data_IF_539619041664
#
_entry.id   IF_539619041664
#
_cell.length_a   1.000
_cell.length_b   1.000
_cell.length_c   1.000
_cell.angle_alpha   90.00
_cell.angle_beta   90.00
_cell.angle_gamma   90.00
#
_symmetry.space_group_name_H-M   'P 1'
#
loop_
_entity.id
_entity.type
_entity.pdbx_description
1 polymer ?
#
# COMPACT_ATOMS: atom_id res chain seq x y z
N UNK A 1 -19.29 25.66 9.36
CA UNK A 1 -18.97 25.38 9.56
C UNK A 1 -18.13 24.44 9.97
N UNK A 2 -17.75 24.62 9.72
CA UNK A 2 -16.98 24.14 9.38
C UNK A 2 -16.35 23.62 9.64
N UNK A 3 -15.78 23.62 10.43
CA UNK A 3 -15.37 22.90 10.77
C UNK A 3 -14.92 21.75 10.28
N UNK A 4 -15.86 21.24 10.73
CA UNK A 4 -15.62 20.16 10.18
C UNK A 4 -14.97 19.77 9.55
N UNK A 5 -15.16 19.99 8.76
CA UNK A 5 -13.90 19.68 7.72
C UNK A 5 -12.37 19.91 8.21
N UNK A 6 -12.84 20.44 9.25
CA UNK A 6 -11.22 20.75 9.45
C UNK A 6 -10.62 19.21 10.24
N UNK A 7 -10.92 18.14 10.26
CA UNK A 7 -9.91 17.24 10.57
C UNK A 7 -10.67 16.23 9.53
N UNK A 8 -10.19 16.37 8.75
CA UNK A 8 -9.82 14.83 7.55
C UNK A 8 -8.72 14.29 8.28
N UNK A 9 -9.09 13.37 8.50
CA UNK A 9 -7.69 12.17 8.85
C UNK A 9 -6.74 12.74 7.85
N UNK A 10 -5.56 12.27 8.42
CA UNK A 10 -4.60 12.27 7.57
C UNK A 10 -4.36 10.95 6.98
N UNK A 11 -4.06 10.43 5.48
CA UNK A 11 -3.89 9.88 4.95
C UNK A 11 -3.11 8.37 5.06
N UNK A 12 -3.73 7.24 5.16
CA UNK A 12 -2.96 6.19 5.77
C UNK A 12 -2.69 5.26 4.84
N UNK A 13 -1.30 4.90 4.66
CA UNK A 13 -0.45 4.52 4.26
C UNK A 13 -0.11 2.90 4.72
N UNK A 14 -0.13 1.67 4.18
CA UNK A 14 0.58 -0.02 5.17
C UNK A 14 0.95 -0.18 3.75
N UNK A 15 2.33 -0.89 4.51
CA UNK A 15 3.57 -1.16 3.57
C UNK A 15 3.26 -2.53 3.64
N UNK A 16 3.83 -3.83 3.55
CA UNK A 16 4.27 -5.07 3.68
C UNK A 16 5.27 -5.57 3.48
N UNK A 17 6.54 -5.44 3.85
CA UNK A 17 7.98 -5.76 3.68
C UNK A 17 8.66 -6.44 4.81
N UNK A 18 9.38 -7.42 4.70
CA UNK A 18 9.98 -8.15 5.24
C UNK A 18 11.31 -7.82 5.71
N UNK A 19 12.14 -6.92 4.59
CA UNK A 19 13.68 -6.84 4.38
C UNK A 19 13.63 -5.49 4.82
N UNK A 20 14.34 -4.89 6.46
CA UNK A 20 14.49 -4.08 7.07
C UNK A 20 15.19 -3.24 5.81
N UNK A 21 16.21 -2.98 5.00
CA UNK A 21 16.96 -2.28 4.52
C UNK A 21 16.01 -1.61 3.80
N UNK A 22 14.58 -2.21 2.85
CA UNK A 22 13.64 -1.58 1.63
C UNK A 22 12.84 -1.06 2.73
N UNK A 23 12.47 -1.50 3.84
CA UNK A 23 11.59 -0.76 4.50
C UNK A 23 12.52 1.03 5.08
N UNK A 24 13.60 0.87 5.39
CA UNK A 24 14.15 2.06 5.42
C UNK A 24 13.95 2.97 4.22
N UNK A 25 14.22 2.42 2.91
CA UNK A 25 14.54 3.34 1.59
C UNK A 25 12.70 3.89 1.53
N UNK A 26 11.82 2.85 2.11
CA UNK A 26 10.34 3.28 1.90
C UNK A 26 10.26 4.36 2.82
N UNK A 27 10.88 4.27 4.03
CA UNK A 27 10.14 5.73 5.29
C UNK A 27 11.05 6.92 4.48
N UNK A 28 12.52 6.90 3.90
CA UNK A 28 13.13 7.98 3.46
C UNK A 28 12.21 8.51 2.19
N UNK A 29 11.61 7.63 1.37
CA UNK A 29 10.97 8.07 0.05
C UNK A 29 9.54 8.81 0.74
N UNK A 30 8.83 8.14 1.91
CA UNK A 30 7.59 8.97 1.87
C UNK A 30 7.85 9.85 2.66
N UNK A 31 8.97 10.35 3.91
CA UNK A 31 9.59 11.41 4.07
C UNK A 31 9.80 12.38 3.18
N UNK A 32 10.42 11.82 1.87
CA UNK A 32 11.15 12.86 0.80
C UNK A 32 9.30 13.58 -0.18
N UNK A 33 8.38 12.32 -0.06
CA UNK A 33 7.32 13.32 -1.02
C UNK A 33 6.40 14.48 -0.06
N UNK A 34 6.85 14.80 0.91
CA UNK A 34 6.32 15.73 1.52
C UNK A 34 5.23 15.81 1.80
N UNK A 35 4.65 15.07 1.85
CA UNK A 35 3.32 14.77 2.58
C UNK A 35 2.82 14.16 3.32
N UNK A 36 2.34 14.29 4.27
CA UNK A 36 1.42 14.00 5.70
C UNK A 36 1.08 13.01 5.89
N UNK A 37 0.94 12.10 6.17
CA UNK A 37 0.74 10.98 6.08
C UNK A 37 0.70 10.04 7.21
N UNK A 38 0.16 8.57 7.56
CA UNK A 38 0.21 7.94 8.43
C UNK A 38 1.21 6.64 8.07
N UNK A 39 2.26 6.31 7.99
CA UNK A 39 2.90 4.91 7.72
C UNK A 39 2.64 3.58 8.30
N UNK A 40 2.12 2.86 7.92
CA UNK A 40 2.22 1.07 9.11
C UNK A 40 3.14 0.09 7.84
N UNK A 41 4.13 -0.27 8.57
CA UNK A 41 4.62 -1.52 8.25
C UNK A 41 4.42 -2.36 8.69
N UNK A 42 4.07 -3.54 8.32
CA UNK A 42 3.61 -4.81 8.46
C UNK A 42 5.17 -6.08 7.58
N UNK A 43 5.72 -6.46 8.72
CA UNK A 43 7.24 -7.07 8.22
C UNK A 43 6.93 -8.79 7.69
N UNK A 44 5.31 -9.23 8.07
CA UNK A 44 5.20 -10.93 7.60
C UNK A 44 3.53 -10.66 6.91
N UNK A 45 3.56 -10.87 6.07
CA UNK A 45 2.14 -11.90 5.06
C UNK A 45 1.52 -12.43 6.03
N UNK A 46 2.09 -12.94 7.63
CA UNK A 46 0.39 -13.30 8.45
C UNK A 46 -0.02 -12.30 9.67
N UNK A 47 1.53 -11.42 10.03
CA UNK A 47 0.96 -10.35 10.59
C UNK A 47 0.11 -9.28 9.95
N UNK A 48 0.03 -9.06 8.75
CA UNK A 48 -0.22 -8.09 7.68
C UNK A 48 -1.65 -8.81 7.42
N UNK A 49 -2.15 -9.86 7.20
CA UNK A 49 -3.31 -10.70 6.90
C UNK A 49 -4.23 -10.51 8.52
N UNK A 50 -3.73 -10.63 9.69
CA UNK A 50 -4.44 -10.62 10.68
C UNK A 50 -4.58 -9.21 11.07
N UNK A 51 -4.34 -8.20 10.61
CA UNK A 51 -4.06 -6.97 10.75
C UNK A 51 -5.32 -6.21 9.89
N UNK A 52 -5.47 -6.72 8.67
CA UNK A 52 -6.23 -6.76 7.43
C UNK A 52 -7.29 -6.95 8.19
N UNK A 53 -7.92 -7.79 8.47
CA UNK A 53 -8.90 -8.87 9.30
C UNK A 53 -9.59 -7.80 10.89
N UNK A 54 -8.74 -7.35 10.96
CA UNK A 54 -8.74 -6.67 12.45
C UNK A 54 -9.49 -5.28 11.87
N UNK A 55 -9.12 -4.61 10.91
CA UNK A 55 -9.80 -3.29 10.97
C UNK A 55 -11.28 -3.31 10.58
N UNK A 56 -12.03 -2.70 11.11
CA UNK A 56 -13.19 -2.75 11.17
C UNK A 56 -14.50 -1.45 9.83
N UNK A 57 -14.81 -2.00 9.45
CA UNK A 57 -16.00 -1.44 8.86
C UNK A 57 -16.44 -0.24 9.28
N UNK A 58 -16.70 -0.12 10.17
CA UNK A 58 -17.20 1.28 11.50
C UNK A 58 -16.72 2.39 11.63
N UNK A 59 -15.13 1.97 11.06
CA UNK A 59 -13.75 3.18 11.83
C UNK A 59 -13.40 3.68 10.54
N UNK A 60 -14.00 3.94 9.66
CA UNK A 60 -13.01 4.59 8.31
C UNK A 60 -12.12 5.09 8.17
N UNK A 61 -11.77 5.67 9.41
CA UNK A 61 -10.43 6.56 9.26
C UNK A 61 -9.52 5.79 9.81
N UNK A 62 -9.68 4.45 9.99
CA UNK A 62 -8.42 3.46 10.13
C UNK A 62 -8.44 2.92 9.00
N UNK A 63 -9.49 2.81 8.01
CA UNK A 63 -8.90 2.07 6.30
C UNK A 63 -7.84 2.50 5.76
N UNK A 64 -7.03 2.16 5.29
CA UNK A 64 -5.44 2.57 4.68
C UNK A 64 -6.28 3.14 3.50
N UNK A 65 -5.46 4.07 2.71
CA UNK A 65 -5.43 4.57 1.36
C UNK A 65 -4.77 4.41 0.32
N UNK A 66 -3.87 3.56 0.97
CA UNK A 66 -3.00 2.68 -0.21
C UNK A 66 -2.22 1.63 0.50
N UNK A 67 -1.63 0.73 -0.07
CA UNK A 67 -1.37 -0.59 0.49
C UNK A 67 0.07 -0.40 -0.79
N UNK A 68 1.41 -0.87 0.05
CA UNK A 68 2.16 -1.03 -0.47
C UNK A 68 2.28 -2.75 -0.42
N UNK A 69 3.18 -3.28 -1.14
CA UNK A 69 2.80 -5.09 -1.06
C UNK A 69 3.71 -5.87 -2.02
N UNK A 70 4.63 -5.88 -1.19
CA UNK A 70 5.63 -7.19 -1.72
C UNK A 70 5.14 -8.51 -2.32
N UNK A 71 5.55 -8.92 -3.04
CA UNK A 71 5.49 -10.44 -3.20
C UNK A 71 5.65 -11.55 -2.88
N UNK A 72 7.13 -11.09 -2.37
CA UNK A 72 7.91 -12.42 -1.98
C UNK A 72 8.00 -12.29 -0.28
N UNK A 73 6.76 -12.66 0.41
CA UNK A 73 6.91 -12.58 1.80
C UNK A 73 7.02 -13.69 2.53
N UNK A 74 7.51 -13.76 3.32
CA UNK A 74 7.31 -15.23 3.92
C UNK A 74 6.11 -15.51 4.79
N UNK A 75 6.00 -16.54 4.95
CA UNK A 75 4.25 -17.30 5.34
C UNK A 75 3.66 -17.05 4.00
N UNK A 76 2.36 -16.25 4.44
CA UNK A 76 1.58 -15.72 3.68
C UNK A 76 2.25 -14.85 2.21
N UNK A 77 1.89 -15.21 0.74
CA UNK A 77 2.53 -14.46 -0.39
C UNK A 77 1.76 -13.47 -0.33
N UNK A 78 2.18 -12.31 -0.95
CA UNK A 78 1.76 -10.69 -1.11
C UNK A 78 0.52 -11.32 -2.57
N UNK A 79 0.04 -11.98 -3.13
CA UNK A 79 -0.70 -12.49 -4.13
C UNK A 79 -2.02 -13.28 -3.34
N UNK A 80 -2.00 -13.92 -2.01
CA UNK A 80 -2.57 -14.10 -1.24
C UNK A 80 -3.24 -12.88 -0.01
N UNK A 81 -2.36 -11.86 0.44
CA UNK A 81 -2.56 -11.12 0.74
C UNK A 81 -4.13 -9.97 0.14
N UNK A 82 -2.88 -9.85 -1.27
CA UNK A 82 -4.43 -9.27 -2.46
C UNK A 82 -5.33 -9.52 -2.38
N UNK A 83 -5.56 -10.68 -2.73
CA UNK A 83 -6.80 -11.46 -2.66
C UNK A 83 -7.88 -11.60 -1.22
N UNK A 84 -6.99 -11.14 -0.46
CA UNK A 84 -7.84 -11.40 0.90
C UNK A 84 -8.07 -9.91 1.26
N UNK A 85 -7.58 -8.78 0.73
CA UNK A 85 -8.11 -7.34 0.63
C UNK A 85 -9.38 -7.11 -0.36
N UNK A 86 -8.88 -7.68 -1.21
CA UNK A 86 -10.56 -7.59 -2.11
C UNK A 86 -11.59 -8.21 -1.81
N UNK A 87 -11.62 -9.31 -0.98
CA UNK A 87 -12.60 -10.07 -0.70
C UNK A 87 -13.05 -10.52 0.64
N UNK A 88 -11.99 -9.91 1.80
CA UNK A 88 -12.34 -10.29 3.14
C UNK A 88 -12.30 -9.00 4.07
N UNK A 89 -12.27 -7.80 3.09
CA UNK A 89 -12.33 -6.70 3.93
C UNK A 89 -13.20 -5.31 3.49
N UNK A 90 -13.34 -3.99 4.28
CA UNK A 90 -14.29 -3.41 4.07
C UNK A 90 -13.58 -2.17 3.47
N UNK A 91 -12.22 -2.52 2.95
CA UNK A 91 -11.85 -1.20 1.98
C UNK A 91 -11.23 -2.39 1.04
N UNK A 92 -12.23 -2.95 0.22
CA UNK A 92 -11.71 -3.99 -0.68
C UNK A 92 -11.38 -3.04 -2.34
N UNK A 93 -12.03 -2.03 -1.70
CA UNK A 93 -11.27 -0.90 -3.06
C UNK A 93 -10.08 -0.09 -3.64
N UNK A 94 -9.28 -0.21 -2.33
CA UNK A 94 -7.78 0.36 -1.84
C UNK A 94 -7.15 0.02 -2.65
N UNK A 95 -6.58 0.92 -3.03
CA UNK A 95 -5.93 0.91 -4.59
C UNK A 95 -4.27 0.06 -3.70
N UNK A 96 -4.09 -1.14 -4.21
CA UNK A 96 -2.60 -1.82 -3.92
C UNK A 96 -1.76 -1.90 -5.01
N UNK A 97 -0.50 -1.39 -4.74
CA UNK A 97 0.79 -1.37 -5.66
C UNK A 97 1.40 -2.61 -5.17
N UNK A 98 2.10 -3.43 -6.06
CA UNK A 98 2.99 -4.53 -5.84
C UNK A 98 4.58 -3.67 -5.79
N UNK A 99 4.95 -4.42 -5.12
CA UNK A 99 6.86 -3.45 -5.56
C UNK A 99 7.52 -4.73 -4.93
N UNK A 100 7.95 -5.30 -6.40
CA UNK A 100 9.21 -6.59 -6.19
C UNK A 100 9.69 -6.29 -7.44
N UNK A 101 10.91 -7.04 -6.86
CA UNK A 101 12.60 -7.35 -7.06
C UNK A 101 11.88 -8.44 -8.83
N UNK A 102 10.75 -9.01 -8.88
CA UNK A 102 10.62 -9.61 -9.72
C UNK A 102 10.21 -8.99 -11.28
N UNK A 103 11.00 -9.36 -12.49
CA UNK A 103 10.31 -8.99 -13.74
C UNK A 103 10.23 -9.98 -14.17
N UNK A 104 9.20 -10.96 -14.29
CA UNK A 104 8.82 -12.28 -14.89
C UNK A 104 7.21 -11.95 -15.27
N UNK A 105 6.97 -11.65 -16.49
CA UNK A 105 5.97 -11.47 -16.70
C UNK A 105 4.96 -11.94 -16.08
N UNK A 106 4.79 -13.52 -15.74
CA UNK A 106 3.91 -14.09 -15.35
C UNK A 106 3.53 -13.90 -13.86
N UNK A 107 4.57 -13.25 -13.03
CA UNK A 107 4.71 -12.87 -11.87
C UNK A 107 3.48 -11.15 -12.04
N UNK A 108 4.10 -10.43 -13.21
CA UNK A 108 3.14 -9.30 -13.58
C UNK A 108 1.48 -9.44 -13.66
N UNK A 109 1.69 -10.73 -14.71
CA UNK A 109 0.35 -10.43 -15.09
C UNK A 109 -0.36 -10.91 -14.20
N UNK A 110 -0.04 -11.96 -13.02
CA UNK A 110 -1.27 -12.54 -11.78
C UNK A 110 -1.31 -11.49 -11.15
N UNK A 111 -0.73 -10.43 -10.96
CA UNK A 111 -0.72 -9.51 -9.79
C UNK A 111 -2.09 -8.87 -10.28
N UNK A 112 -2.19 -8.39 -11.73
CA UNK A 112 -2.85 -7.40 -12.16
C UNK A 112 -4.07 -8.59 -12.63
N UNK A 113 -4.25 -10.17 -12.61
CA UNK A 113 -5.40 -10.99 -12.48
C UNK A 113 -6.06 -11.09 -11.14
N UNK A 114 -5.31 -10.62 -10.29
CA UNK A 114 -5.77 -10.79 -8.58
C UNK A 114 -6.66 -9.44 -8.70
N UNK A 115 -6.10 -8.42 -9.36
CA UNK A 115 -6.72 -6.58 -9.14
C UNK A 115 -5.69 -6.36 -8.51
N UNK A 116 -4.42 -6.08 -8.73
CA UNK A 116 -3.23 -5.02 -8.26
C UNK A 116 -3.65 -3.78 -9.01
N UNK A 117 -3.56 -2.37 -8.76
CA UNK A 117 -3.71 -1.48 -9.54
C UNK A 117 -2.38 -0.48 -9.98
N UNK A 118 -1.21 -1.67 -9.29
CA UNK A 118 0.08 -1.30 -10.48
C UNK A 118 0.93 -2.25 -9.84
N UNK A 119 1.93 -2.40 -10.82
CA UNK A 119 2.98 -3.23 -10.44
C UNK A 119 4.33 -2.64 -10.59
N UNK A 120 5.28 -2.36 -9.80
CA UNK A 120 6.22 -1.61 -9.77
C UNK A 120 7.62 -2.57 -9.53
N UNK A 121 8.74 -2.48 -10.40
CA UNK A 121 9.84 -3.73 -10.21
C UNK A 121 10.87 -2.76 -9.16
N UNK A 122 11.20 -3.34 -8.22
CA UNK A 122 12.39 -2.56 -7.13
C UNK A 122 13.14 -2.18 -7.95
N UNK A 123 13.76 -0.57 -8.11
CA UNK A 123 14.87 -0.03 -8.49
C UNK A 123 16.39 -0.91 -7.60
N UNK A 124 16.85 -1.36 -8.02
CA UNK A 124 18.75 -2.13 -7.34
C UNK A 124 19.05 -0.74 -6.78
N UNK A 125 19.25 0.78 -6.63
CA UNK A 125 20.22 1.85 -6.74
C UNK A 125 18.96 2.20 -5.40
N UNK A 126 19.43 2.32 -4.37
CA UNK A 126 19.01 3.17 -3.30
C UNK A 126 18.27 4.15 -3.46
N UNK A 127 19.25 5.04 -4.54
CA UNK A 127 18.29 6.60 -4.51
C UNK A 127 17.28 6.62 -5.66
N UNK A 128 17.33 4.97 -6.32
CA UNK A 128 16.06 5.45 -7.15
C UNK A 128 14.90 5.01 -6.72
N UNK A 129 15.10 3.96 -5.86
CA UNK A 129 13.86 3.43 -4.79
C UNK A 129 13.29 4.48 -4.29
N UNK A 130 14.07 5.31 -3.40
CA UNK A 130 13.58 6.64 -3.02
C UNK A 130 12.94 7.22 -3.52
N UNK A 131 13.18 7.35 -4.66
CA UNK A 131 12.61 8.33 -5.80
C UNK A 131 11.24 7.82 -6.37
N UNK A 132 11.15 6.80 -6.66
CA UNK A 132 10.08 5.31 -6.73
C UNK A 132 8.65 5.73 -5.85
N UNK A 133 9.21 5.38 -4.31
CA UNK A 133 8.60 5.67 -3.03
C UNK A 133 7.82 6.89 -3.55
N UNK A 134 8.46 7.87 -3.55
CA UNK A 134 7.78 9.52 -3.71
C UNK A 134 6.85 9.46 -4.69
N UNK A 135 7.64 9.09 -5.92
CA UNK A 135 6.70 9.72 -6.97
C UNK A 135 5.29 8.61 -7.08
N UNK A 136 5.43 7.60 -6.18
CA UNK A 136 4.55 6.45 -5.77
C UNK A 136 3.07 6.87 -4.90
N UNK A 137 3.87 7.52 -3.43
CA UNK A 137 3.03 8.46 -3.08
C UNK A 137 2.59 9.59 -3.39
N UNK A 138 3.29 10.83 -4.48
CA UNK A 138 2.48 11.21 -5.17
C UNK A 138 1.46 11.20 -5.90
N UNK A 139 1.83 10.24 -7.03
CA UNK A 139 0.48 10.07 -7.79
C UNK A 139 -0.77 9.47 -7.25
N UNK A 140 -0.57 8.44 -5.77
CA UNK A 140 -2.10 7.49 -5.30
C UNK A 140 -2.17 8.12 -4.09
N UNK A 141 -1.96 9.27 -3.44
CA UNK A 141 -2.18 9.57 -2.10
C UNK A 141 -2.81 11.13 -2.63
N UNK A 142 -1.78 12.30 -3.88
CA UNK A 142 -1.99 13.43 -4.12
C UNK A 142 -2.41 13.52 -5.05
N UNK A 143 -2.49 12.70 -6.27
CA UNK A 143 -2.98 13.22 -7.51
C UNK A 143 -3.92 12.21 -8.28
N UNK A 144 -3.98 10.95 -7.59
CA UNK A 144 -5.06 10.22 -8.04
C UNK A 144 -6.69 10.30 -7.68
N UNK A 145 -7.48 10.26 -8.42
CA UNK A 145 -8.51 10.48 -7.60
C UNK A 145 -9.41 8.89 -7.55
N UNK A 146 -9.52 9.16 -6.57
CA UNK A 146 -10.40 7.63 -5.77
C UNK A 146 -12.28 7.38 -6.16
N UNK A 147 -12.73 6.70 -6.10
CA UNK A 147 -14.08 6.02 -6.58
C UNK A 147 -14.53 6.35 -5.20
N UNK A 148 -15.52 7.44 -5.04
CA UNK A 148 -16.29 7.70 -3.29
C UNK A 148 -17.53 6.76 -3.62
N UNK A 149 -17.50 5.73 -2.75
CA UNK A 149 -18.75 5.19 -2.31
C UNK A 149 -19.85 5.36 -1.87
N UNK A 150 -19.54 7.12 -1.13
CA UNK A 150 -20.85 7.13 -1.19
C UNK A 150 -21.13 8.60 -1.44
N UNK A 151 -20.49 9.33 -2.39
CA UNK A 151 -20.80 10.24 -3.18
C UNK A 151 -21.99 10.07 -4.04
#
# INVERSE_FOLDING_TARGET
MSEQFTHTAVPRVIAVEDNPADVRLMEEGVAAAGVELALTVYNSGRTAADQFRAIDAETPDDHPDLILLDLNLPGKSGLELLTLVRTETAFDDVPVVIISSSESREDINRAYEHAANAYVTKPADPDAYIDMIDATIDFWITTATRSQANE
#
